data_IF_784110353956
#
_entry.id   IF_784110353956
#
_cell.length_a   1.000
_cell.length_b   1.000
_cell.length_c   1.000
_cell.angle_alpha   90.00
_cell.angle_beta   90.00
_cell.angle_gamma   90.00
#
_symmetry.space_group_name_H-M   'P 1'
#
loop_
_entity.id
_entity.type
_entity.pdbx_description
1 polymer ?
#
# COMPACT_ATOMS: atom_id res chain seq x y z
N UNK A 1 42.03 56.46 64.32
CA UNK A 1 42.44 55.39 64.83
C UNK A 1 41.76 53.82 64.64
N UNK A 2 41.05 53.18 64.13
CA UNK A 2 40.32 52.20 64.51
C UNK A 2 40.42 51.36 62.86
N UNK A 3 41.42 50.31 62.53
CA UNK A 3 41.24 49.40 61.54
C UNK A 3 40.21 48.12 61.43
N UNK A 4 39.92 47.62 60.26
CA UNK A 4 39.64 46.65 59.77
C UNK A 4 38.81 45.49 60.27
N UNK A 5 38.03 45.39 58.90
CA UNK A 5 38.19 44.21 58.08
C UNK A 5 36.91 44.35 57.53
N UNK A 6 37.14 44.20 55.68
CA UNK A 6 36.62 43.47 54.91
C UNK A 6 36.66 42.23 54.45
N UNK A 7 35.52 41.34 54.92
CA UNK A 7 35.74 40.11 54.66
C UNK A 7 35.26 40.04 52.80
N UNK A 8 35.88 39.47 52.06
CA UNK A 8 36.28 39.14 50.34
C UNK A 8 35.55 37.92 50.38
N UNK A 9 34.66 37.43 50.19
CA UNK A 9 34.48 36.06 49.88
C UNK A 9 34.61 35.89 48.09
N UNK A 10 35.49 35.13 48.08
CA UNK A 10 35.52 34.52 46.23
C UNK A 10 34.99 33.50 46.23
N UNK A 11 33.97 33.86 45.29
CA UNK A 11 32.95 32.62 44.57
C UNK A 11 33.97 31.89 43.83
N UNK A 12 34.37 30.58 43.77
CA UNK A 12 34.96 29.82 42.49
C UNK A 12 33.22 29.27 42.05
N UNK A 13 33.66 29.94 40.66
CA UNK A 13 33.00 29.12 39.57
C UNK A 13 33.98 27.82 39.05
N UNK A 14 33.46 26.71 39.58
CA UNK A 14 33.73 25.24 38.85
C UNK A 14 32.58 25.14 37.16
N UNK A 15 33.46 26.08 36.23
CA UNK A 15 33.10 25.87 34.66
C UNK A 15 33.04 24.09 34.75
N UNK A 16 31.48 23.39 34.49
CA UNK A 16 31.25 22.38 34.12
C UNK A 16 31.01 22.73 32.46
N UNK A 17 32.47 21.78 31.53
CA UNK A 17 32.86 22.23 30.50
C UNK A 17 31.79 21.15 30.07
N UNK A 18 30.78 21.09 29.64
CA UNK A 18 29.50 19.92 28.83
C UNK A 18 30.21 19.39 27.81
N UNK A 19 30.96 18.68 27.57
CA UNK A 19 31.33 18.20 26.14
C UNK A 19 30.22 17.73 24.96
N UNK A 20 30.34 18.43 24.10
CA UNK A 20 28.78 18.47 23.10
C UNK A 20 28.71 17.41 22.43
N UNK A 21 27.88 16.38 22.69
CA UNK A 21 27.54 15.56 22.03
C UNK A 21 27.85 15.60 20.18
N UNK A 22 28.66 15.38 19.39
CA UNK A 22 28.77 15.43 18.48
C UNK A 22 27.29 15.19 17.92
N UNK A 23 26.99 15.73 16.87
CA UNK A 23 26.04 14.80 15.87
C UNK A 23 25.75 13.83 15.13
N UNK A 24 25.23 12.56 16.04
CA UNK A 24 25.65 11.55 15.54
C UNK A 24 25.52 11.29 14.00
N UNK A 25 26.58 11.75 13.34
CA UNK A 25 25.97 10.98 11.87
C UNK A 25 25.12 10.56 11.37
N UNK A 26 24.05 10.84 11.06
CA UNK A 26 22.92 9.59 10.15
C UNK A 26 23.63 8.50 9.72
N UNK A 27 23.39 6.90 9.46
CA UNK A 27 24.09 6.08 8.77
C UNK A 27 23.88 6.80 7.69
N UNK A 28 24.83 6.48 6.81
CA UNK A 28 25.05 6.79 5.30
C UNK A 28 24.07 5.84 4.40
N UNK A 29 23.06 6.78 3.81
CA UNK A 29 21.77 6.23 3.33
C UNK A 29 22.01 5.75 1.77
N UNK A 30 22.18 4.07 2.35
CA UNK A 30 22.13 2.89 1.30
C UNK A 30 21.21 3.22 0.33
N UNK A 31 21.66 3.01 -0.96
CA UNK A 31 20.90 3.02 -2.16
C UNK A 31 20.68 4.68 -2.41
N UNK A 32 20.81 5.69 -1.86
CA UNK A 32 20.54 7.23 -1.36
C UNK A 32 19.35 7.34 -1.20
N UNK A 33 18.83 6.64 -0.28
CA UNK A 33 17.12 6.68 0.65
C UNK A 33 17.81 6.08 2.10
N UNK A 34 16.70 6.58 3.18
CA UNK A 34 16.76 6.23 4.48
C UNK A 34 15.76 4.98 4.44
N UNK A 35 16.67 3.49 4.43
CA UNK A 35 15.67 2.49 4.82
C UNK A 35 15.13 1.70 6.17
N UNK A 36 15.77 2.44 7.02
CA UNK A 36 15.34 2.35 8.31
C UNK A 36 14.06 3.52 9.04
N UNK A 37 14.50 4.91 8.43
CA UNK A 37 13.41 5.48 8.71
C UNK A 37 11.98 5.23 8.00
N UNK A 38 11.88 4.61 6.45
CA UNK A 38 10.73 4.01 6.07
C UNK A 38 10.33 2.88 6.82
N UNK A 39 11.16 1.76 7.24
CA UNK A 39 10.65 0.45 7.93
C UNK A 39 9.82 1.58 9.47
N UNK A 40 10.45 2.14 10.21
CA UNK A 40 9.96 2.86 11.23
C UNK A 40 8.79 3.41 10.91
N UNK A 41 8.45 4.05 10.10
CA UNK A 41 7.35 4.79 9.29
C UNK A 41 6.03 3.51 9.21
N UNK A 42 6.73 2.34 8.65
CA UNK A 42 5.60 1.75 8.14
C UNK A 42 5.58 0.55 8.97
N UNK A 43 6.10 0.46 10.27
CA UNK A 43 5.78 -0.73 11.49
C UNK A 43 5.21 0.75 12.36
N UNK A 44 5.03 1.60 13.00
CA UNK A 44 4.53 2.81 13.79
C UNK A 44 3.04 3.05 13.22
N UNK A 45 3.35 3.24 11.79
CA UNK A 45 1.98 3.42 11.14
C UNK A 45 1.10 1.72 11.36
N UNK A 46 1.40 0.88 11.23
CA UNK A 46 0.42 -0.26 11.58
C UNK A 46 0.12 -0.79 12.71
N UNK A 47 1.28 -0.23 13.40
CA UNK A 47 0.63 -0.28 14.93
C UNK A 47 -0.35 0.48 15.43
N UNK A 48 -0.68 1.85 14.61
CA UNK A 48 -1.34 2.80 15.11
C UNK A 48 -2.67 2.21 14.12
N UNK A 49 -2.88 1.02 12.94
CA UNK A 49 -3.61 0.91 12.56
C UNK A 49 -4.31 -0.46 13.31
N UNK A 50 -3.48 -1.04 14.36
CA UNK A 50 -3.55 -2.15 14.86
C UNK A 50 -4.82 -1.36 16.04
N UNK A 51 -4.26 0.29 16.51
CA UNK A 51 -4.93 0.83 17.85
C UNK A 51 -6.22 1.48 17.35
N UNK A 52 -6.77 2.02 16.10
CA UNK A 52 -7.25 2.44 15.53
C UNK A 52 -8.71 1.73 14.80
N UNK A 53 -7.74 1.02 14.23
CA UNK A 53 -9.17 -0.13 13.40
C UNK A 53 -9.99 -0.59 13.70
N UNK A 54 -11.30 -0.62 13.50
CA UNK A 54 -12.52 -1.30 13.88
C UNK A 54 -11.91 -2.79 14.06
N UNK A 55 -12.54 -3.10 15.45
CA UNK A 55 -11.99 -4.27 16.11
C UNK A 55 -13.71 -5.35 15.52
N UNK A 56 -13.29 -6.79 14.89
CA UNK A 56 -14.02 -7.30 14.48
C UNK A 56 -14.08 -8.96 15.27
N UNK A 57 -15.20 -9.69 15.21
CA UNK A 57 -15.08 -11.07 16.27
C UNK A 57 -14.65 -11.68 15.52
N UNK A 58 -13.71 -12.42 15.78
CA UNK A 58 -12.94 -13.53 15.02
C UNK A 58 -12.56 -15.07 15.44
N UNK A 59 -13.97 -16.04 15.68
CA UNK A 59 -13.86 -16.76 16.57
C UNK A 59 -13.75 -16.09 18.16
N UNK A 60 -12.95 -16.78 18.61
CA UNK A 60 -12.65 -16.54 20.19
C UNK A 60 -12.25 -15.59 20.58
N UNK A 61 -12.02 -14.08 19.53
CA UNK A 61 -11.40 -13.01 19.75
C UNK A 61 -11.66 -11.95 18.94
N UNK A 62 -10.95 -11.29 18.58
CA UNK A 62 -11.26 -9.89 17.43
C UNK A 62 -9.99 -10.27 17.04
N UNK A 63 -10.17 -9.32 15.81
CA UNK A 63 -8.87 -8.92 14.53
C UNK A 63 -9.25 -7.52 14.26
N UNK A 64 -8.96 -6.87 13.85
CA UNK A 64 -8.80 -5.83 13.09
C UNK A 64 -8.97 -5.59 11.29
N UNK A 65 -10.08 -4.76 10.96
CA UNK A 65 -9.98 -4.77 9.30
C UNK A 65 -8.68 -4.73 9.24
N UNK A 66 -8.56 -5.06 7.65
CA UNK A 66 -7.81 -5.26 6.70
C UNK A 66 -7.23 -4.01 5.68
N UNK A 67 -7.14 -2.99 5.62
CA UNK A 67 -7.31 -1.72 5.01
C UNK A 67 -6.34 -2.20 3.80
N UNK A 68 -7.02 -1.66 2.45
CA UNK A 68 -6.49 -1.85 0.77
C UNK A 68 -5.63 -0.61 0.76
N UNK A 69 -4.89 0.18 1.99
CA UNK A 69 -4.42 1.85 1.84
C UNK A 69 -3.41 1.49 2.80
N UNK A 70 -3.28 0.82 3.51
CA UNK A 70 -2.53 0.55 4.96
C UNK A 70 -2.20 -0.50 5.31
N UNK A 71 -2.89 -1.43 5.44
CA UNK A 71 -2.41 -3.28 5.69
C UNK A 71 -2.25 -3.96 4.74
N UNK A 72 -2.64 -3.73 3.41
CA UNK A 72 -2.41 -4.62 2.20
C UNK A 72 -1.17 -3.70 1.24
N UNK A 73 -0.73 -2.92 1.65
CA UNK A 73 0.68 -2.01 1.01
C UNK A 73 1.83 -2.41 2.06
N UNK A 74 1.38 -2.17 3.43
CA UNK A 74 2.51 -3.31 4.18
C UNK A 74 2.49 -4.47 4.25
N UNK A 75 1.83 -5.31 4.36
CA UNK A 75 2.09 -6.86 3.80
C UNK A 75 2.93 -6.98 2.53
N UNK A 76 2.67 -6.20 1.80
CA UNK A 76 3.64 -6.98 0.11
C UNK A 76 5.38 -5.86 0.45
N UNK A 77 5.25 -4.67 1.39
CA UNK A 77 6.52 -4.00 1.04
C UNK A 77 7.35 -4.75 2.05
N UNK A 78 6.93 -4.73 3.36
CA UNK A 78 7.52 -4.75 4.49
C UNK A 78 8.75 -5.90 4.64
N UNK A 79 7.78 -7.04 3.83
CA UNK A 79 9.06 -8.50 3.88
C UNK A 79 10.30 -8.07 3.00
N UNK A 80 10.05 -7.13 2.18
CA UNK A 80 11.44 -6.59 0.86
C UNK A 80 11.81 -5.46 1.21
N UNK A 81 11.16 -4.65 1.92
CA UNK A 81 12.35 -3.99 2.75
C UNK A 81 13.10 -4.69 3.68
N UNK A 82 12.64 -5.18 4.75
CA UNK A 82 13.55 -5.96 5.25
C UNK A 82 14.56 -7.07 5.15
N UNK A 83 13.67 -7.84 3.88
CA UNK A 83 15.18 -8.46 2.92
C UNK A 83 16.55 -7.23 2.20
N UNK A 84 16.03 -6.22 1.70
CA UNK A 84 16.49 -5.12 1.58
C UNK A 84 18.14 -4.73 2.79
N UNK A 85 17.36 -4.42 3.77
CA UNK A 85 18.11 -4.28 4.87
C UNK A 85 18.89 -5.52 5.45
N UNK A 86 18.74 -6.64 4.81
CA UNK A 86 19.61 -8.08 5.17
C UNK A 86 18.85 -8.13 6.70
N UNK A 87 17.62 -8.20 7.03
CA UNK A 87 16.60 -8.79 8.51
C UNK A 87 16.17 -9.59 7.80
N UNK A 88 16.25 -11.00 8.36
CA UNK A 88 15.46 -12.20 8.17
C UNK A 88 14.30 -12.60 9.06
N UNK A 89 14.03 -12.00 10.60
CA UNK A 89 13.13 -12.17 11.29
C UNK A 89 11.92 -10.97 11.11
N UNK A 90 11.09 -11.68 10.58
CA UNK A 90 9.77 -10.87 10.55
C UNK A 90 9.59 -10.08 12.16
N UNK A 91 8.86 -9.01 11.46
CA UNK A 91 8.86 -7.70 12.48
C UNK A 91 7.50 -8.16 13.64
N UNK A 92 7.46 -7.81 14.74
CA UNK A 92 5.41 -8.41 15.11
C UNK A 92 5.11 -8.07 14.57
N UNK A 93 4.71 -6.94 14.03
CA UNK A 93 3.68 -6.03 13.22
C UNK A 93 3.06 -7.31 11.66
N UNK A 94 4.38 -7.41 11.21
CA UNK A 94 4.26 -8.26 10.25
C UNK A 94 3.51 -9.70 10.34
N UNK A 95 4.45 -10.34 11.93
CA UNK A 95 3.38 -11.49 12.42
C UNK A 95 2.06 -11.17 12.60
N UNK A 96 1.95 -10.40 13.80
CA UNK A 96 0.37 -10.15 13.92
C UNK A 96 -1.03 -9.75 12.70
N UNK A 97 -0.33 -8.82 11.44
CA UNK A 97 -1.29 -8.97 10.54
C UNK A 97 -1.04 -10.45 10.03
N UNK A 98 -0.53 -11.04 10.10
CA UNK A 98 -0.53 -12.76 8.78
C UNK A 98 -1.51 -13.10 9.99
N UNK A 99 -1.43 -13.91 11.10
CA UNK A 99 -2.01 -14.37 12.31
C UNK A 99 -3.67 -13.86 12.08
N UNK A 100 -3.20 -12.48 12.54
CA UNK A 100 -4.69 -11.91 11.84
C UNK A 100 -5.59 -12.36 11.11
N UNK A 101 -4.90 -12.64 9.67
CA UNK A 101 -5.51 -12.67 8.24
C UNK A 101 -5.61 -14.22 8.28
N UNK A 102 -4.42 -15.16 9.33
CA UNK A 102 -4.99 -16.34 9.16
C UNK A 102 -6.38 -17.25 9.67
N UNK A 103 -6.44 -16.25 10.97
CA UNK A 103 -7.68 -16.41 12.05
C UNK A 103 -8.89 -16.20 11.17
N UNK A 104 -8.71 -14.98 10.39
CA UNK A 104 -9.95 -14.57 9.38
C UNK A 104 -10.26 -15.64 8.98
N UNK A 105 -9.70 -15.99 8.11
CA UNK A 105 -9.85 -17.18 6.89
C UNK A 105 -10.33 -18.43 7.58
N UNK A 106 -9.80 -18.64 8.75
CA UNK A 106 -10.14 -19.99 9.51
C UNK A 106 -11.18 -19.89 10.25
N UNK A 107 -11.93 -18.78 10.02
CA UNK A 107 -13.38 -18.77 10.99
C UNK A 107 -14.39 -17.67 9.71
N UNK A 108 -13.99 -17.79 8.17
CA UNK A 108 -15.23 -17.34 7.61
C UNK A 108 -16.17 -17.13 7.55
N UNK A 109 -17.32 -18.48 8.05
CA UNK A 109 -18.05 -18.53 8.30
C UNK A 109 -18.94 -17.76 9.18
N UNK A 110 -17.93 -17.57 10.66
CA UNK A 110 -18.62 -17.38 11.84
C UNK A 110 -17.56 -15.72 12.01
N UNK A 111 -17.17 -15.31 11.77
CA UNK A 111 -16.55 -13.99 12.03
C UNK A 111 -17.30 -12.88 11.31
N UNK A 112 -17.35 -11.76 12.02
CA UNK A 112 -17.80 -10.66 11.58
C UNK A 112 -17.17 -9.72 10.57
N UNK A 113 -18.21 -9.28 10.18
CA UNK A 113 -18.14 -8.88 8.54
C UNK A 113 -17.39 -7.90 8.54
N UNK A 114 -16.01 -6.96 7.60
CA UNK A 114 -15.58 -5.65 7.75
C UNK A 114 -17.04 -4.52 8.05
N UNK A 115 -18.07 -4.37 6.86
CA UNK A 115 -19.07 -4.06 7.07
C UNK A 115 -20.27 -4.65 6.72
N UNK A 116 -21.34 -4.42 7.49
CA UNK A 116 -22.89 -4.97 7.49
C UNK A 116 -24.05 -3.98 7.57
N UNK A 117 -23.63 -2.85 7.89
CA UNK A 117 -24.85 -1.79 8.36
C UNK A 117 -25.80 -1.34 7.30
N UNK A 118 -25.73 -2.20 5.88
CA UNK A 118 -26.84 -3.11 5.03
C UNK A 118 -27.08 -3.92 4.47
N UNK A 119 -28.02 -4.03 3.71
CA UNK A 119 -27.82 -5.50 2.55
C UNK A 119 -26.66 -5.14 1.52
N UNK A 120 -26.46 -4.21 1.07
CA UNK A 120 -25.07 -3.97 0.13
C UNK A 120 -24.09 -3.96 0.44
N UNK A 121 -23.17 -3.61 1.34
CA UNK A 121 -22.42 -4.03 2.30
C UNK A 121 -21.70 -5.07 2.75
N UNK A 122 -22.48 -5.85 2.87
CA UNK A 122 -22.17 -7.65 3.38
C UNK A 122 -22.03 -7.95 2.36
N UNK A 123 -22.56 -8.58 0.70
CA UNK A 123 -21.42 -8.56 -0.13
C UNK A 123 -20.40 -8.08 -0.28
N UNK A 124 -20.34 -6.94 -0.92
CA UNK A 124 -19.50 -5.91 -0.54
C UNK A 124 -17.75 -6.61 0.52
N UNK A 125 -18.56 -6.15 1.52
CA UNK A 125 -17.32 -7.18 2.42
C UNK A 125 -16.74 -8.13 2.41
N UNK A 126 -17.72 -9.29 1.94
CA UNK A 126 -17.39 -10.78 1.87
C UNK A 126 -16.09 -10.97 0.54
N UNK A 127 -16.73 -10.25 -0.68
CA UNK A 127 -15.83 -10.05 -1.30
C UNK A 127 -14.50 -9.55 -1.25
N UNK A 128 -14.38 -8.21 -0.84
CA UNK A 128 -13.35 -7.39 -0.39
C UNK A 128 -12.35 -8.05 0.34
N UNK A 129 -12.73 -9.01 1.46
CA UNK A 129 -11.52 -9.42 2.13
C UNK A 129 -11.30 -11.24 1.80
N UNK A 130 -12.16 -11.57 0.91
CA UNK A 130 -12.12 -12.86 -0.24
C UNK A 130 -10.92 -12.46 -0.75
N UNK A 131 -10.31 -11.20 -1.35
CA UNK A 131 -9.73 -10.82 -2.50
C UNK A 131 -8.46 -10.70 -1.58
N UNK A 132 -8.46 -10.01 -0.49
CA UNK A 132 -7.11 -9.65 0.09
C UNK A 132 -6.70 -10.10 0.92
N UNK A 133 -7.28 -11.35 1.70
CA UNK A 133 -6.93 -12.34 2.38
C UNK A 133 -5.83 -13.34 1.41
N UNK A 134 -6.63 -13.83 0.36
CA UNK A 134 -6.12 -14.50 -0.72
C UNK A 134 -4.54 -13.79 -0.97
N UNK A 135 -4.73 -12.32 -1.38
CA UNK A 135 -3.21 -11.71 -1.76
C UNK A 135 -2.25 -11.79 -0.60
N UNK A 136 -2.28 -11.44 0.48
CA UNK A 136 -2.01 -11.34 1.77
C UNK A 136 -0.87 -12.72 2.10
N UNK A 137 -2.07 -13.63 1.66
CA UNK A 137 -1.59 -15.13 2.33
C UNK A 137 -0.35 -15.69 1.19
N UNK A 138 -0.69 -15.49 -0.08
CA UNK A 138 -0.19 -16.31 -1.36
C UNK A 138 1.21 -14.92 -1.48
N UNK A 139 1.21 -14.05 -1.28
CA UNK A 139 2.42 -13.00 -0.70
C UNK A 139 3.64 -13.54 0.18
N UNK A 140 2.82 -13.89 1.17
CA UNK A 140 3.62 -14.51 2.47
C UNK A 140 3.85 -15.77 2.31
N UNK A 141 3.11 -16.77 1.14
CA UNK A 141 4.02 -18.18 0.98
C UNK A 141 5.37 -17.66 -0.08
N UNK A 142 5.08 -16.91 -1.26
CA UNK A 142 5.93 -16.60 -1.85
C UNK A 142 7.18 -16.24 -1.42
N UNK A 143 7.25 -14.72 -0.24
CA UNK A 143 7.91 -14.47 0.64
C UNK A 143 9.04 -15.81 1.35
N UNK A 144 8.05 -16.44 1.70
CA UNK A 144 9.13 -18.24 2.13
C UNK A 144 9.18 -18.84 1.26
N UNK A 145 9.21 -18.54 -0.19
CA UNK A 145 9.96 -19.57 -1.70
C UNK A 145 8.93 -21.21 -1.72
N UNK A 146 7.95 -20.64 -0.63
CA UNK A 146 6.84 -22.31 -1.13
C UNK A 146 6.88 -22.44 -1.99
N UNK A 147 6.69 -24.00 -2.35
CA UNK A 147 6.34 -24.60 -4.20
C UNK A 147 4.82 -24.64 -3.45
N UNK A 148 4.16 -24.93 -2.66
CA UNK A 148 2.86 -25.13 -2.98
C UNK A 148 2.33 -24.00 -1.79
N UNK A 149 1.47 -23.88 -2.05
CA UNK A 149 0.44 -22.91 -1.03
C UNK A 149 0.19 -23.32 0.39
N UNK A 150 0.57 -22.98 1.41
CA UNK A 150 0.02 -23.21 2.61
C UNK A 150 -1.50 -23.71 3.10
N UNK A 151 -1.89 -24.18 4.06
CA UNK A 151 -3.10 -24.73 3.98
C UNK A 151 -3.49 -23.35 4.71
N UNK A 152 -4.21 -22.03 5.20
CA UNK A 152 -4.18 -20.89 5.16
C UNK A 152 -4.32 -20.32 4.01
N UNK A 153 -4.01 -20.31 2.74
CA UNK A 153 -3.32 -20.16 1.37
C UNK A 153 -4.46 -20.99 0.94
N UNK A 154 -4.57 -21.88 0.67
CA UNK A 154 -5.80 -22.82 -0.05
C UNK A 154 -7.14 -22.83 0.19
N UNK A 155 -7.15 -22.50 1.81
CA UNK A 155 -8.46 -21.74 2.34
C UNK A 155 -9.14 -20.81 1.74
N UNK A 156 -7.63 -19.74 1.89
CA UNK A 156 -8.47 -18.37 1.25
C UNK A 156 -9.24 -18.42 -0.49
N UNK A 157 -7.97 -19.44 -1.03
CA UNK A 157 -7.84 -19.30 -2.30
C UNK A 157 -9.59 -20.22 -2.97
N UNK A 158 -9.69 -20.76 -2.06
CA UNK A 158 -10.93 -21.58 -1.74
C UNK A 158 -11.98 -20.45 -1.99
N UNK A 159 -12.47 -19.61 -0.70
CA UNK A 159 -13.56 -18.74 -0.62
C UNK A 159 -13.29 -17.53 -1.43
N UNK A 160 -11.98 -17.32 -2.59
CA UNK A 160 -12.12 -16.66 -3.43
C UNK A 160 -12.96 -16.80 -4.52
N UNK A 161 -12.78 -18.00 -4.58
CA UNK A 161 -13.56 -18.58 -5.99
C UNK A 161 -14.93 -19.21 -5.15
N UNK A 162 -15.25 -19.08 -4.27
CA UNK A 162 -16.80 -19.61 -3.69
C UNK A 162 -17.41 -17.97 -4.09
N UNK A 163 -16.44 -16.89 -3.72
CA UNK A 163 -17.25 -15.31 -3.61
C UNK A 163 -17.05 -14.98 -5.17
N UNK A 164 -16.70 -15.51 -6.02
CA UNK A 164 -16.39 -14.95 -7.38
C UNK A 164 -17.97 -14.81 -7.77
N UNK A 165 -18.28 -13.59 -8.69
CA UNK A 165 -19.51 -13.04 -9.25
C UNK A 165 -19.57 -13.93 -10.75
N UNK A 166 -20.73 -14.19 -11.42
CA UNK A 166 -20.63 -14.56 -12.59
C UNK A 166 -19.48 -13.89 -13.98
N UNK A 167 -19.64 -12.49 -13.65
CA UNK A 167 -19.28 -11.97 -14.44
C UNK A 167 -17.13 -11.98 -13.96
N UNK A 168 -16.75 -12.63 -13.61
CA UNK A 168 -15.40 -12.75 -13.39
C UNK A 168 -15.09 -12.11 -12.06
N UNK A 169 -15.69 -10.77 -11.65
CA UNK A 169 -15.51 -9.81 -10.36
C UNK A 169 -15.61 -10.28 -9.15
N UNK A 170 -15.49 -9.82 -7.66
CA UNK A 170 -15.92 -9.89 -6.41
C UNK A 170 -16.83 -8.30 -6.40
N UNK A 171 -18.04 -8.56 -5.73
CA UNK A 171 -18.25 -7.44 -5.18
C UNK A 171 -17.10 -6.90 -3.96
N UNK A 172 -17.06 -5.56 -4.37
CA UNK A 172 -16.16 -4.77 -3.65
C UNK A 172 -16.53 -3.37 -2.93
N UNK A 173 -15.75 -3.28 -1.79
CA UNK A 173 -16.50 -1.97 -0.94
C UNK A 173 -16.63 -0.95 -2.01
N UNK A 174 -17.61 -0.27 -1.66
CA UNK A 174 -18.04 1.08 -2.73
C UNK A 174 -18.13 2.25 -1.57
N UNK A 175 -17.39 2.99 -1.13
CA UNK A 175 -17.82 4.08 -0.28
C UNK A 175 -18.03 5.54 -1.09
N UNK A 176 -17.73 5.15 -2.58
CA UNK A 176 -17.63 6.84 -3.02
C UNK A 176 -16.42 7.11 -2.92
N UNK A 177 -15.23 6.63 -2.38
CA UNK A 177 -13.93 7.07 -2.05
C UNK A 177 -12.98 6.61 -3.17
N UNK A 178 -12.04 7.43 -4.03
CA UNK A 178 -11.45 7.38 -4.84
C UNK A 178 -9.75 7.10 -4.29
N UNK A 179 -9.20 5.95 -4.33
CA UNK A 179 -9.17 5.28 -5.98
C UNK A 179 -9.86 3.94 -5.09
N UNK A 180 -9.80 3.54 -3.82
CA UNK A 180 -9.54 2.22 -3.60
C UNK A 180 -11.42 1.59 -3.21
N UNK A 181 -12.01 2.41 -2.95
CA UNK A 181 -13.86 2.01 -2.54
C UNK A 181 -14.38 3.34 -3.19
N UNK A 182 -14.87 2.46 -4.35
CA UNK A 182 -15.33 3.10 -5.45
C UNK A 182 -15.73 2.07 -6.37
N UNK A 183 -17.27 2.84 -7.29
CA UNK A 183 -17.62 1.84 -8.11
C UNK A 183 -16.59 1.26 -9.20
N UNK A 184 -15.61 1.93 -9.27
CA UNK A 184 -14.47 1.40 -10.28
C UNK A 184 -13.48 0.97 -9.81
N UNK A 185 -12.72 1.09 -8.28
CA UNK A 185 -12.09 -0.27 -7.75
C UNK A 185 -12.93 -1.43 -7.51
N UNK A 186 -13.99 -1.62 -8.45
CA UNK A 186 -13.76 -3.09 -8.60
C UNK A 186 -13.26 -3.88 -9.48
N UNK A 187 -12.74 -2.89 -10.63
CA UNK A 187 -11.60 -3.63 -11.54
C UNK A 187 -10.40 -3.60 -10.78
N UNK A 188 -9.86 -2.59 -9.95
CA UNK A 188 -8.91 -2.72 -8.54
C UNK A 188 -8.89 -3.97 -7.86
N UNK A 189 -9.82 -4.11 -7.62
CA UNK A 189 -10.27 -5.99 -6.71
C UNK A 189 -9.73 -6.99 -7.76
N UNK A 190 -10.54 -7.13 -9.20
CA UNK A 190 -10.35 -7.96 -9.80
C UNK A 190 -8.52 -7.92 -9.93
N UNK A 191 -8.02 -6.64 -9.71
CA UNK A 191 -6.43 -6.77 -10.46
C UNK A 191 -5.08 -7.26 -9.12
N UNK A 192 -5.99 -7.20 -7.82
CA UNK A 192 -5.35 -7.64 -6.88
C UNK A 192 -5.66 -9.07 -6.64
N UNK A 193 -6.87 -10.17 -7.27
CA UNK A 193 -7.20 -11.30 -7.29
C UNK A 193 -6.32 -11.93 -7.88
N UNK A 194 -6.19 -11.03 -9.15
CA UNK A 194 -5.02 -11.26 -10.63
C UNK A 194 -3.55 -11.96 -9.89
N UNK A 195 -3.07 -11.07 -9.33
CA UNK A 195 -2.08 -10.85 -8.57
C UNK A 195 -1.68 -11.77 -7.61
N UNK A 196 -2.13 -12.64 -6.78
CA UNK A 196 -2.87 -13.24 -5.98
C UNK A 196 -2.63 -14.71 -6.18
N UNK A 197 -3.59 -15.45 -6.99
CA UNK A 197 -3.38 -16.13 -8.23
C UNK A 197 -2.17 -16.40 -9.01
N UNK A 198 -1.71 -15.64 -9.42
CA UNK A 198 -0.61 -15.71 -10.24
C UNK A 198 0.60 -15.83 -9.71
N UNK A 199 0.64 -15.19 -8.10
CA UNK A 199 1.82 -15.62 -7.29
C UNK A 199 1.81 -16.62 -7.32
N UNK A 200 1.21 -18.02 -6.40
CA UNK A 200 0.86 -19.26 -6.20
C UNK A 200 1.07 -20.22 -7.36
N UNK A 201 1.79 -20.24 -7.42
CA UNK A 201 2.80 -21.60 -8.36
C UNK A 201 1.88 -22.99 -8.73
N UNK A 202 1.20 -23.40 -7.52
CA UNK A 202 0.35 -25.00 -7.86
C UNK A 202 -1.08 -24.29 -8.33
N UNK A 203 -1.96 -23.56 -8.26
CA UNK A 203 -3.22 -23.16 -8.72
C UNK A 203 -3.48 -23.04 -10.47
N UNK A 204 -2.51 -22.30 -10.86
CA UNK A 204 -2.02 -22.45 -12.22
C UNK A 204 -2.01 -23.85 -12.28
N UNK A 205 -1.84 -24.95 -11.93
CA UNK A 205 -1.30 -26.28 -12.45
C UNK A 205 -2.40 -27.07 -11.65
N UNK A 206 -2.97 -27.28 -10.50
CA UNK A 206 -4.16 -27.84 -9.86
C UNK A 206 -5.13 -27.79 -10.56
N UNK A 207 -6.09 -28.79 -11.39
CA UNK A 207 -7.30 -29.04 -11.57
C UNK A 207 -8.86 -29.61 -10.63
N UNK A 208 -8.93 -28.13 -9.73
CA UNK A 208 -10.08 -28.18 -9.14
C UNK A 208 -10.77 -27.35 -10.67
N UNK A 209 -11.90 -27.68 -11.14
CA UNK A 209 -12.55 -27.46 -12.01
C UNK A 209 -12.94 -25.86 -11.96
N UNK A 210 -13.22 -25.71 -10.55
CA UNK A 210 -13.75 -24.29 -9.91
C UNK A 210 -12.97 -23.87 -9.82
N UNK A 211 -11.56 -23.81 -9.94
CA UNK A 211 -10.34 -23.19 -10.12
C UNK A 211 -10.01 -22.53 -11.42
N UNK A 212 -9.76 -23.71 -12.15
CA UNK A 212 -9.85 -23.31 -14.08
C UNK A 212 -11.12 -22.20 -14.54
N UNK A 213 -12.29 -22.51 -14.17
CA UNK A 213 -13.66 -21.87 -14.44
C UNK A 213 -13.63 -20.14 -13.80
N UNK A 214 -12.91 -20.22 -12.78
CA UNK A 214 -12.92 -18.83 -11.87
C UNK A 214 -11.91 -18.34 -12.62
N UNK A 215 -10.71 -18.46 -12.98
CA UNK A 215 -9.41 -18.22 -14.03
C UNK A 215 -10.14 -18.16 -14.96
N UNK A 216 -10.63 -18.52 -15.40
CA UNK A 216 -11.01 -17.94 -16.86
C UNK A 216 -12.16 -17.07 -16.87
N UNK A 217 -12.86 -17.29 -15.97
CA UNK A 217 -14.12 -15.69 -15.85
C UNK A 217 -13.10 -14.31 -14.90
N UNK A 218 -12.11 -14.56 -14.36
CA UNK A 218 -11.35 -13.96 -14.11
C UNK A 218 -10.81 -12.67 -15.59
N UNK A 219 -9.44 -13.68 -15.82
CA UNK A 219 -9.36 -13.50 -17.11
C UNK A 219 -10.31 -12.50 -17.85
N UNK A 220 -11.65 -13.28 -18.46
CA UNK A 220 -12.75 -12.55 -19.08
C UNK A 220 -12.98 -10.78 -18.76
N UNK A 221 -13.04 -11.08 -17.40
CA UNK A 221 -13.54 -9.67 -16.64
C UNK A 221 -12.43 -9.08 -17.09
N UNK A 222 -11.29 -8.89 -16.62
CA UNK A 222 -10.22 -7.88 -16.87
C UNK A 222 -9.86 -7.46 -18.64
N UNK A 223 -9.94 -8.55 -18.95
CA UNK A 223 -9.70 -8.09 -20.88
C UNK A 223 -11.02 -7.30 -21.31
N UNK A 224 -12.34 -7.81 -21.04
CA UNK A 224 -13.71 -7.02 -21.77
C UNK A 224 -13.93 -5.79 -21.01
N UNK A 225 -13.15 -5.89 -19.94
CA UNK A 225 -13.34 -4.26 -19.43
C UNK A 225 -12.21 -3.12 -19.18
N UNK A 226 -11.46 -3.46 -19.61
CA UNK A 226 -10.18 -3.31 -20.04
C UNK A 226 -10.57 -1.85 -20.51
N UNK A 227 -10.98 -1.55 -21.44
CA UNK A 227 -10.74 -0.38 -22.37
C UNK A 227 -11.48 0.74 -21.53
N UNK A 228 -12.56 0.62 -20.17
CA UNK A 228 -13.43 1.44 -19.94
C UNK A 228 -12.94 1.92 -18.54
N UNK A 229 -11.34 1.11 -18.49
CA UNK A 229 -10.50 1.86 -17.14
C UNK A 229 -10.22 3.21 -17.48
N UNK A 230 -10.10 3.90 -15.87
CA UNK A 230 -9.01 4.74 -16.02
C UNK A 230 -7.43 4.13 -15.88
N UNK A 231 -6.53 4.94 -16.06
CA UNK A 231 -5.10 5.07 -16.40
C UNK A 231 -4.39 4.30 -14.91
N UNK A 232 -5.00 4.58 -14.06
CA UNK A 232 -4.92 3.88 -12.21
C UNK A 232 -5.31 2.39 -12.27
N UNK A 233 -6.46 2.11 -12.80
CA UNK A 233 -6.94 0.64 -12.79
C UNK A 233 -5.93 -0.15 -13.90
N UNK A 234 -5.64 0.67 -14.82
CA UNK A 234 -4.83 -0.20 -16.17
C UNK A 234 -3.07 -0.36 -15.72
N UNK A 235 -2.96 0.44 -14.64
CA UNK A 235 -1.65 0.35 -14.12
C UNK A 235 -1.88 -0.79 -13.20
N UNK A 236 -2.89 -0.86 -12.43
CA UNK A 236 -3.07 -2.51 -11.92
C UNK A 236 -2.75 -3.52 -12.15
N UNK A 237 -3.64 -3.44 -13.91
CA UNK A 237 -3.91 -4.58 -14.74
C UNK A 237 -2.43 -5.23 -15.29
N UNK A 238 -1.56 -4.11 -15.45
CA UNK A 238 0.02 -4.42 -15.73
C UNK A 238 0.62 -5.03 -14.93
N UNK A 239 0.28 -4.57 -13.70
CA UNK A 239 1.12 -5.11 -12.62
C UNK A 239 0.57 -6.79 -12.57
N UNK A 240 -0.96 -6.86 -12.65
CA UNK A 240 -1.68 -7.98 -12.65
C UNK A 240 -0.72 -9.23 -13.71
N UNK A 241 -0.49 -8.73 -14.58
CA UNK A 241 0.15 -9.46 -16.00
C UNK A 241 1.31 -9.81 -15.99
N UNK A 242 2.11 -9.48 -15.17
CA UNK A 242 3.17 -9.89 -14.70
C UNK A 242 3.44 -11.09 -14.36
N UNK A 243 2.16 -11.65 -13.49
CA UNK A 243 2.29 -12.83 -12.36
C UNK A 243 1.11 -13.35 -13.41
N UNK A 244 -0.19 -13.43 -13.34
CA UNK A 244 -1.47 -13.59 -14.02
C UNK A 244 -0.93 -13.92 -15.83
N UNK A 245 -0.68 -14.84 -16.83
CA UNK A 245 -0.77 -14.62 -18.04
C UNK A 245 -1.78 -14.77 -18.79
N UNK A 246 -1.75 -14.41 -19.76
CA UNK A 246 -3.09 -13.95 -20.85
C UNK A 246 -4.33 -13.34 -20.18
N UNK A 247 -3.95 -12.01 -19.74
CA UNK A 247 -4.85 -11.39 -19.36
C UNK A 247 -4.02 -9.85 -19.79
N UNK A 248 -2.94 -9.25 -20.55
CA UNK A 248 -2.91 -8.49 -21.55
C UNK A 248 -1.76 -9.21 -22.64
N UNK A 249 -2.50 -8.98 -23.78
CA UNK A 249 -0.91 -9.08 -24.46
C UNK A 249 0.18 -8.47 -25.32
N UNK A 250 1.38 -8.83 -25.51
CA UNK A 250 2.45 -8.11 -25.41
C UNK A 250 2.07 -6.89 -26.46
N UNK A 251 1.28 -7.00 -27.50
CA UNK A 251 0.63 -5.45 -28.25
C UNK A 251 -0.51 -4.69 -27.52
N UNK A 252 -0.86 -5.38 -26.24
CA UNK A 252 -1.79 -4.67 -25.49
C UNK A 252 -0.68 -3.96 -24.40
N UNK A 253 0.25 -4.66 -24.19
CA UNK A 253 1.18 -3.71 -22.86
C UNK A 253 1.99 -2.74 -23.58
N UNK A 254 2.73 -3.09 -24.73
CA UNK A 254 3.21 -1.79 -24.67
C UNK A 254 2.99 -0.30 -24.98
N UNK A 255 1.57 -0.29 -25.97
CA UNK A 255 1.13 0.94 -26.00
C UNK A 255 0.68 1.26 -24.43
N UNK A 256 0.27 0.65 -23.55
CA UNK A 256 -0.11 0.69 -22.15
C UNK A 256 1.35 1.47 -21.41
N UNK A 257 2.24 0.71 -21.42
CA UNK A 257 3.32 1.42 -21.30
C UNK A 257 3.93 2.45 -21.63
N UNK A 258 3.41 2.70 -22.85
CA UNK A 258 3.78 3.78 -23.77
C UNK A 258 2.73 5.40 -23.17
N UNK A 259 1.70 4.61 -22.74
CA UNK A 259 0.72 5.78 -22.20
C UNK A 259 1.16 6.42 -20.62
N UNK A 260 1.50 5.32 -20.26
CA UNK A 260 2.19 5.36 -18.33
C UNK A 260 3.16 6.30 -18.52
N UNK A 261 4.08 5.98 -19.64
CA UNK A 261 5.27 7.39 -19.90
C UNK A 261 4.96 8.55 -20.24
N UNK A 262 3.87 8.54 -21.00
CA UNK A 262 3.36 9.98 -21.53
C UNK A 262 2.70 10.72 -20.23
N UNK A 263 2.50 10.05 -18.97
CA UNK A 263 2.45 10.54 -18.06
C UNK A 263 3.05 11.16 -16.68
N UNK A 264 4.35 11.23 -17.42
CA UNK A 264 5.45 11.53 -16.58
C UNK A 264 5.94 12.78 -16.50
N UNK A 265 5.74 13.71 -15.29
CA UNK A 265 5.86 14.75 -15.11
C UNK A 265 7.17 15.34 -15.72
N UNK A 266 7.69 16.66 -15.82
CA UNK A 266 8.52 17.20 -15.40
C UNK A 266 9.73 16.84 -15.06
N UNK A 267 9.17 16.86 -13.23
CA UNK A 267 10.48 16.51 -12.19
C UNK A 267 10.76 14.91 -12.08
N UNK A 268 10.32 14.21 -12.89
CA UNK A 268 10.63 12.66 -13.43
C UNK A 268 9.25 11.51 -12.56
N UNK A 269 8.68 12.28 -12.06
CA UNK A 269 7.38 11.61 -11.22
C UNK A 269 6.11 11.75 -11.69
N UNK A 270 5.07 11.11 -11.06
CA UNK A 270 3.62 10.65 -11.45
C UNK A 270 2.49 10.98 -10.66
N UNK A 271 1.52 11.80 -10.88
CA UNK A 271 0.37 12.45 -10.09
C UNK A 271 -0.80 11.10 -10.09
N UNK A 272 -1.05 11.01 -8.86
CA UNK A 272 -2.60 9.80 -8.67
C UNK A 272 -3.30 10.71 -9.35
N UNK A 273 -3.70 11.71 -9.05
CA UNK A 273 -4.65 12.67 -9.84
C UNK A 273 -4.73 12.52 -11.49
N UNK A 274 -3.79 12.37 -11.69
CA UNK A 274 -3.75 12.46 -13.33
C UNK A 274 -4.11 10.67 -13.91
N UNK A 275 -3.99 10.05 -13.38
CA UNK A 275 -4.43 8.57 -13.66
C UNK A 275 -5.75 8.60 -13.30
N UNK A 276 -6.42 9.24 -13.02
CA UNK A 276 -8.21 9.58 -13.67
C UNK A 276 -8.67 9.14 -14.83
N UNK A 277 -9.69 9.32 -15.43
CA UNK A 277 -10.76 10.17 -14.62
C UNK A 277 -11.43 9.59 -13.41
N UNK A 278 -11.47 10.40 -12.47
CA UNK A 278 -12.39 9.69 -10.90
C UNK A 278 -13.72 10.32 -11.32
N UNK A 279 -14.88 8.92 -10.49
CA UNK A 279 -15.84 9.58 -10.04
C UNK A 279 -16.89 9.71 -9.21
N UNK A 280 -16.13 9.19 -7.73
CA UNK A 280 -16.52 9.33 -6.70
C UNK A 280 -18.06 8.73 -7.23
N UNK A 281 -18.29 7.58 -7.07
CA UNK A 281 -19.34 6.86 -6.99
C UNK A 281 -20.26 7.09 -5.92
N UNK A 282 -21.81 7.06 -5.91
CA UNK A 282 -22.99 7.49 -5.10
C UNK A 282 -22.85 9.36 -4.84
N UNK A 283 -22.30 10.04 -5.44
CA UNK A 283 -21.80 11.64 -5.61
C UNK A 283 -22.64 12.00 -6.46
N UNK A 284 -23.49 13.01 -6.50
CA UNK A 284 -23.71 14.22 -7.04
C UNK A 284 -22.73 14.72 -8.08
N UNK A 285 -23.23 14.77 -9.34
CA UNK A 285 -22.35 15.33 -10.19
C UNK A 285 -21.17 14.90 -10.48
N UNK A 286 -20.43 13.78 -9.61
CA UNK A 286 -19.18 12.83 -9.96
C UNK A 286 -18.15 13.78 -9.41
N UNK A 287 -18.56 14.44 -7.84
CA UNK A 287 -17.21 14.92 -7.10
C UNK A 287 -16.84 14.41 -6.01
N UNK A 288 -15.81 15.33 -5.39
CA UNK A 288 -15.38 14.44 -4.66
C UNK A 288 -16.21 14.28 -3.28
N UNK A 289 -16.33 13.93 -2.26
CA UNK A 289 -16.96 14.01 -0.92
C UNK A 289 -16.45 15.61 -0.11
N UNK A 290 -15.21 15.87 -0.49
CA UNK A 290 -15.34 17.19 0.04
C UNK A 290 -14.61 18.21 -0.75
N UNK A 291 -13.68 18.88 -0.33
CA UNK A 291 -13.13 19.89 -1.09
C UNK A 291 -11.20 19.32 -1.02
N UNK A 292 -10.99 18.56 -1.93
CA UNK A 292 -9.53 18.49 -2.16
C UNK A 292 -8.26 19.27 -2.27
N UNK A 293 -7.33 19.42 -1.95
CA UNK A 293 -6.25 20.46 -2.04
C UNK A 293 -6.05 20.41 -3.66
N UNK A 294 -5.97 21.09 -4.29
CA UNK A 294 -6.00 21.17 -5.78
C UNK A 294 -4.45 21.69 -5.96
N UNK A 295 -3.68 22.25 -5.41
CA UNK A 295 -2.24 22.61 -5.52
C UNK A 295 -1.52 21.19 -5.16
N UNK A 296 -1.99 20.66 -4.34
CA UNK A 296 -1.14 19.53 -3.93
C UNK A 296 -1.85 18.20 -4.98
N UNK A 297 -2.04 18.06 -5.34
CA UNK A 297 -2.75 16.77 -6.18
C UNK A 297 -2.43 17.17 -7.51
N UNK A 298 -1.81 18.24 -8.03
CA UNK A 298 -1.26 19.24 -9.60
C UNK A 298 0.11 18.29 -9.43
N UNK A 299 0.87 18.00 -7.97
CA UNK A 299 2.56 17.89 -8.46
C UNK A 299 2.03 16.02 -8.62
N UNK A 300 3.10 15.70 -9.10
CA UNK A 300 3.62 13.85 -8.33
C UNK A 300 4.08 13.86 -7.08
N UNK A 301 3.86 12.52 -6.54
CA UNK A 301 3.34 12.32 -5.90
C UNK A 301 3.70 10.52 -5.02
N UNK A 302 4.16 10.19 -4.16
CA UNK A 302 5.01 8.99 -3.78
C UNK A 302 4.01 7.37 -4.15
N UNK A 303 2.70 8.06 -4.38
CA UNK A 303 2.22 6.80 -4.12
C UNK A 303 2.09 6.32 -5.79
N UNK A 304 1.40 6.93 -6.82
CA UNK A 304 1.50 7.46 -8.12
C UNK A 304 2.86 6.69 -8.48
N UNK A 305 3.81 7.64 -8.07
CA UNK A 305 5.11 7.47 -8.50
C UNK A 305 5.89 5.88 -8.01
N UNK A 306 5.50 5.46 -7.20
CA UNK A 306 5.94 4.07 -6.70
C UNK A 306 5.50 3.43 -7.15
N UNK A 307 4.20 3.35 -7.36
CA UNK A 307 3.24 2.23 -7.88
C UNK A 307 4.12 2.12 -9.33
N UNK A 308 4.29 3.26 -10.07
CA UNK A 308 4.14 3.16 -11.78
C UNK A 308 5.46 2.27 -12.25
N UNK A 309 6.61 3.10 -11.19
CA UNK A 309 7.89 2.40 -10.98
C UNK A 309 8.34 0.96 -10.77
N UNK A 310 7.35 0.88 -9.80
CA UNK A 310 7.52 -1.04 -9.28
C UNK A 310 7.05 -1.37 -10.70
N UNK A 311 5.80 -1.48 -11.10
CA UNK A 311 4.75 -1.64 -12.04
C UNK A 311 5.64 -2.14 -13.48
N UNK A 312 6.77 -1.08 -13.93
CA UNK A 312 7.43 -0.89 -15.06
C UNK A 312 8.23 -1.75 -14.99
N UNK A 313 9.52 -1.97 -13.73
CA UNK A 313 10.13 -2.92 -13.18
C UNK A 313 9.51 -4.42 -13.33
N UNK A 314 8.56 -4.39 -12.66
CA UNK A 314 8.46 -6.30 -12.68
C UNK A 314 7.51 -5.74 -14.29
N UNK A 315 7.24 -5.02 -15.12
CA UNK A 315 7.01 -5.85 -16.49
C UNK A 315 8.39 -5.75 -17.61
N UNK A 316 9.42 -5.55 -16.95
CA UNK A 316 10.66 -6.28 -17.74
C UNK A 316 11.78 -5.15 -18.40
N UNK A 317 10.92 -3.75 -17.91
CA UNK A 317 11.68 -2.47 -18.05
C UNK A 317 12.88 -2.25 -16.84
N UNK A 318 14.34 -2.60 -17.74
CA UNK A 318 15.56 -2.22 -16.51
C UNK A 318 15.55 -0.87 -16.13
N UNK A 319 16.58 -0.84 -14.71
CA UNK A 319 16.39 0.44 -13.84
C UNK A 319 17.26 1.58 -14.64
N UNK A 320 18.13 1.41 -15.63
CA UNK A 320 18.12 2.37 -16.76
C UNK A 320 17.42 2.90 -17.76
N UNK A 321 16.50 2.15 -17.72
CA UNK A 321 15.22 3.19 -19.09
C UNK A 321 14.79 4.50 -18.19
N UNK A 322 14.91 5.59 -19.70
CA UNK A 322 14.96 6.73 -19.26
C UNK A 322 13.54 6.93 -18.38
N UNK A 323 12.66 6.58 -18.03
CA UNK A 323 11.24 6.49 -17.68
C UNK A 323 11.54 6.11 -15.85
N UNK A 324 11.62 5.20 -16.25
CA UNK A 324 12.15 4.12 -14.56
C UNK A 324 13.39 5.12 -13.78
N UNK A 325 14.81 5.23 -14.53
CA UNK A 325 15.75 6.14 -13.81
C UNK A 325 15.38 7.60 -13.47
N UNK A 326 14.30 8.42 -14.08
CA UNK A 326 13.82 9.46 -13.82
C UNK A 326 13.08 9.48 -12.65
N UNK A 327 11.88 8.26 -12.48
CA UNK A 327 10.73 7.76 -11.29
C UNK A 327 11.86 7.64 -10.10
N UNK A 328 13.02 6.82 -10.36
CA UNK A 328 14.00 6.12 -8.60
C UNK A 328 14.39 7.47 -8.43
N UNK A 329 15.22 8.30 -9.61
CA UNK A 329 15.71 9.75 -8.69
C UNK A 329 14.34 10.32 -8.01
N UNK A 330 13.23 10.69 -8.57
CA UNK A 330 12.45 11.50 -7.90
C UNK A 330 12.02 10.63 -6.83
N UNK A 331 12.14 9.53 -6.69
CA UNK A 331 11.72 9.04 -5.15
C UNK A 331 12.63 9.21 -3.73
N UNK A 332 14.40 9.01 -4.71
CA UNK A 332 14.95 9.04 -3.70
C UNK A 332 15.31 10.66 -2.98
N UNK A 333 14.94 11.43 -4.01
CA UNK A 333 15.26 12.85 -3.74
C UNK A 333 13.67 13.79 -3.06
N UNK A 334 12.68 12.35 -2.90
CA UNK A 334 11.53 12.93 -2.24
C UNK A 334 11.50 12.22 -0.99
N UNK A 335 11.83 11.55 -0.09
CA UNK A 335 12.12 10.76 0.82
C UNK A 335 12.15 12.28 1.71
N UNK A 336 10.88 12.73 2.84
CA UNK A 336 11.08 13.31 3.27
C UNK A 336 10.74 13.43 4.87
N UNK A 337 11.28 14.30 5.44
CA UNK A 337 10.28 14.54 7.28
C UNK A 337 9.27 14.69 6.73
N UNK A 338 8.87 13.59 7.51
CA UNK A 338 7.04 13.51 7.83
C UNK A 338 6.77 14.02 9.52
N UNK A 339 5.93 15.23 10.31
CA UNK A 339 5.89 15.39 10.97
C UNK A 339 4.43 14.60 11.40
N UNK A 340 4.43 13.50 12.48
CA UNK A 340 3.16 12.93 12.80
C UNK A 340 3.49 12.96 14.71
N UNK A 341 2.49 14.10 15.14
CA UNK A 341 2.84 14.13 16.48
C UNK A 341 2.49 12.88 17.33
N UNK A 342 4.35 13.04 18.33
CA UNK A 342 5.17 13.83 18.29
C UNK A 342 6.14 13.56 17.96
N UNK A 343 6.53 12.80 17.16
CA UNK A 343 7.64 11.82 15.80
C UNK A 343 7.73 12.19 14.15
N UNK A 344 8.79 12.47 14.00
CA UNK A 344 9.27 12.40 12.22
C UNK A 344 9.71 11.02 11.72
N UNK A 345 9.08 11.12 10.67
CA UNK A 345 9.76 9.91 10.00
C UNK A 345 10.01 10.82 8.67
N UNK A 346 11.24 9.76 8.56
CA UNK A 346 11.17 9.46 6.68
C UNK A 346 10.67 8.62 6.16
N UNK A 347 9.37 9.70 5.20
CA UNK A 347 8.46 8.66 4.41
C UNK A 347 8.04 9.60 3.40
N UNK A 348 6.99 9.01 2.42
CA UNK A 348 6.82 9.68 1.00
C UNK A 348 5.51 10.46 0.96
N UNK A 349 5.32 11.17 0.66
CA UNK A 349 3.54 11.83 0.67
C UNK A 349 2.49 11.50 -0.42
N UNK A 350 1.42 11.22 -0.22
CA UNK A 350 0.72 11.41 -1.49
C UNK A 350 -0.45 11.75 -0.30
N UNK A 351 -1.48 12.42 -1.08
CA UNK A 351 -2.73 13.23 -0.66
C UNK A 351 -4.21 12.21 -0.98
N UNK A 352 -5.24 12.73 -0.36
CA UNK A 352 -6.54 12.63 -0.45
C UNK A 352 -7.36 13.30 -2.16
N UNK A 353 -7.76 12.22 -3.03
CA UNK A 353 -8.26 12.34 -4.12
C UNK A 353 -9.78 12.81 -3.55
N UNK A 354 -10.44 13.00 -2.12
CA UNK A 354 -11.60 12.71 -1.72
C UNK A 354 -11.75 14.52 -1.02
N UNK A 355 -10.73 14.70 -0.33
CA UNK A 355 -10.80 16.08 0.38
C UNK A 355 -9.39 16.46 0.93
N UNK A 356 -9.63 17.87 1.21
CA UNK A 356 -8.15 18.23 2.29
C UNK A 356 -8.28 17.35 3.51
N UNK A 357 -6.96 17.47 3.76
CA UNK A 357 -6.41 16.46 5.08
C UNK A 357 -5.10 17.13 5.78
N UNK A 358 -4.61 18.06 4.77
CA UNK A 358 -3.28 18.63 5.46
C UNK A 358 -3.22 19.59 6.22
N UNK A 359 -4.71 20.73 5.97
CA UNK A 359 -4.66 22.23 6.84
C UNK A 359 -5.76 22.25 7.64
N UNK A 360 -5.60 21.16 8.30
CA UNK A 360 -6.12 20.82 9.37
C UNK A 360 -8.16 20.64 9.44
N UNK A 361 -9.06 21.06 10.51
CA UNK A 361 -10.13 21.28 10.58
C UNK A 361 -10.50 19.78 11.01
N UNK A 362 -11.73 19.79 10.85
CA UNK A 362 -12.81 18.62 11.27
C UNK A 362 -12.34 16.88 10.30
N UNK A 363 -11.59 16.91 9.18
CA UNK A 363 -10.68 15.99 8.03
C UNK A 363 -9.68 15.80 8.67
N UNK A 364 -8.61 16.95 8.99
CA UNK A 364 -7.23 16.90 9.41
C UNK A 364 -6.43 16.20 10.42
N UNK A 365 -7.22 15.18 10.96
CA UNK A 365 -6.63 14.58 12.04
C UNK A 365 -5.59 14.08 11.53
N UNK A 366 -4.54 13.60 12.62
CA UNK A 366 -3.27 12.94 12.34
C UNK A 366 -3.28 11.61 11.56
N UNK A 367 -4.40 10.90 12.08
CA UNK A 367 -4.31 9.07 11.55
C UNK A 367 -4.57 9.09 10.34
N UNK A 368 -6.08 9.24 9.81
CA UNK A 368 -6.09 9.46 9.00
C UNK A 368 -5.52 10.36 7.57
N UNK A 369 -5.36 11.30 8.26
CA UNK A 369 -4.25 11.87 6.95
C UNK A 369 -3.43 11.53 6.39
N UNK A 370 -2.50 10.40 6.79
CA UNK A 370 -1.09 9.48 6.48
C UNK A 370 -1.87 8.47 5.86
N UNK A 371 -3.07 8.13 5.56
CA UNK A 371 -3.74 6.79 5.20
C UNK A 371 -2.86 6.78 2.88
N UNK A 372 -2.85 7.89 2.61
CA UNK A 372 -2.11 7.87 1.22
C UNK A 372 -0.58 7.88 1.21
N UNK A 373 -0.17 8.55 2.40
CA UNK A 373 1.32 8.06 2.48
C UNK A 373 1.27 7.12 2.93
N UNK A 374 0.64 6.38 4.03
CA UNK A 374 1.05 4.83 3.80
C UNK A 374 1.37 3.60 2.69
N UNK A 375 -0.06 3.88 1.98
CA UNK A 375 0.26 3.19 -0.08
C UNK A 375 1.87 3.80 0.03
N UNK A 376 1.87 5.51 -0.35
CA UNK A 376 2.87 5.78 -0.79
C UNK A 376 4.43 5.50 -0.64
N UNK A 377 4.53 5.06 1.13
CA UNK A 377 6.13 4.97 1.25
C UNK A 377 5.96 3.41 0.91
N UNK A 378 5.08 2.23 1.20
CA UNK A 378 5.01 1.06 0.71
C UNK A 378 5.36 1.10 -0.84
N UNK A 379 4.84 1.71 -1.87
CA UNK A 379 5.67 1.85 -3.43
C UNK A 379 6.55 2.28 -3.70
N UNK A 380 6.95 3.15 -2.68
CA UNK A 380 8.09 3.91 -2.94
C UNK A 380 9.38 2.80 -2.15
N UNK A 381 9.41 1.80 -1.71
CA UNK A 381 9.89 1.10 -1.13
C UNK A 381 9.50 -0.26 -2.08
N UNK A 382 8.54 -0.78 -2.58
CA UNK A 382 8.68 -1.56 -3.43
C UNK A 382 9.59 -1.28 -4.74
N UNK A 383 9.76 -0.29 -5.29
CA UNK A 383 10.01 0.54 -6.28
C UNK A 383 11.83 0.73 -6.25
N UNK A 384 11.83 0.74 -5.04
CA UNK A 384 13.47 1.31 -4.88
C UNK A 384 13.98 -0.15 -3.88
N UNK A 385 13.20 -1.07 -4.19
CA UNK A 385 14.02 -2.67 -3.56
C UNK A 385 13.97 -3.81 -4.52
N UNK A 386 13.28 -3.67 -5.44
CA UNK A 386 13.32 -3.79 -6.89
C UNK A 386 14.28 -4.65 -7.26
N UNK A 387 14.59 -6.10 -7.54
CA UNK A 387 15.72 -6.47 -8.15
C UNK A 387 15.17 -6.42 -9.64
N UNK A 388 16.58 -6.56 -10.71
CA UNK A 388 16.30 -5.83 -12.37
C UNK A 388 15.99 -7.47 -12.63
#
# INVERSE_FOLDING_TARGET
MRLALAVVVTTLLVGLSARGVAPQNAPAEQGGWNQEGAAKYLDDRMDAWFAGAKKLRTGQGETPCISCHTAVPYALSRPALRRAMHVTTPTPQEVRLLEGVIRRVETYDTHQLFYDFNEAKKPESRGTEAVINALVLASADAEQNRREPSEPTRKALRRLWETQRPDGAWDWLDFGLEPFESADATYYGASLAALAVGTVSAYSTSPATDATAGLDKLRGYLKTRRASQNLFNRVWLLLASTRLKDVLTPGQQEPLIAEIQSRQQTDGGWSLQTLGPWRWSHQWLFRPHGTPDAALLAHSDGYATGLIVYTLRKAGLPGDHPAVKKGLQWLKANQQDIQIDPRTYRAWRSYSLNRDREHGGGDGEPWRRMFMSDAATTFAVLALTASD
#
